data_IF_470871661946
#
_entry.id   IF_470871661946
#
_cell.length_a   1.000
_cell.length_b   1.000
_cell.length_c   1.000
_cell.angle_alpha   90.00
_cell.angle_beta   90.00
_cell.angle_gamma   90.00
#
_symmetry.space_group_name_H-M   'P 1'
#
loop_
_entity.id
_entity.type
_entity.pdbx_description
1 polymer ?
#
# COMPACT_ATOMS: atom_id res chain seq x y z
N UNK A 1 4.75 -11.31 -0.84
CA UNK A 1 4.90 -12.75 -0.37
C UNK A 1 5.13 -12.76 1.52
N UNK A 2 5.99 -12.78 2.10
CA UNK A 2 6.49 -12.24 3.73
C UNK A 2 5.09 -11.89 4.52
N UNK A 3 3.91 -11.52 4.05
CA UNK A 3 2.71 -11.64 4.69
C UNK A 3 1.94 -12.51 4.11
N UNK A 4 2.25 -12.88 3.14
CA UNK A 4 1.38 -14.36 2.76
C UNK A 4 2.16 -15.84 4.03
N UNK A 5 3.15 -15.82 3.61
CA UNK A 5 3.65 -16.35 4.40
C UNK A 5 3.45 -16.49 5.98
N UNK A 6 3.55 -15.21 6.60
CA UNK A 6 3.09 -15.05 7.89
C UNK A 6 1.83 -15.40 8.62
N UNK A 7 0.83 -14.75 7.53
CA UNK A 7 -0.60 -15.17 7.96
C UNK A 7 -1.09 -16.68 7.56
N UNK A 8 -0.20 -17.01 6.70
CA UNK A 8 -0.93 -18.42 6.11
C UNK A 8 -2.17 -17.94 5.22
N UNK A 9 -2.22 -17.24 4.39
CA UNK A 9 -3.35 -16.11 3.78
C UNK A 9 -2.87 -15.82 2.20
N UNK A 10 -3.86 -16.25 1.16
CA UNK A 10 -3.24 -15.53 -0.32
C UNK A 10 -3.68 -14.22 -0.65
N UNK A 11 -4.98 -13.66 0.10
CA UNK A 11 -5.46 -12.27 0.13
C UNK A 11 -5.07 -11.13 0.23
N UNK A 12 -4.66 -10.53 -0.66
CA UNK A 12 -3.88 -9.14 -0.32
C UNK A 12 -4.76 -7.97 -1.37
N UNK A 13 -5.14 -6.87 -0.06
CA UNK A 13 -5.74 -5.79 -0.88
C UNK A 13 -4.46 -4.69 -1.10
N UNK A 14 -4.74 -3.82 -2.39
CA UNK A 14 -4.12 -2.89 -3.19
C UNK A 14 -4.63 -1.83 -3.09
N UNK A 15 -4.16 -0.34 -3.24
CA UNK A 15 -4.98 0.69 -3.69
C UNK A 15 -4.69 0.62 -5.24
N UNK A 16 -5.90 1.28 -6.30
CA UNK A 16 -5.84 1.68 -7.15
C UNK A 16 -4.82 2.45 -7.71
N UNK A 17 -3.99 2.84 -8.92
CA UNK A 17 -3.28 3.75 -9.58
C UNK A 17 -1.89 3.35 -8.79
N UNK A 18 -1.98 2.16 -7.80
CA UNK A 18 -0.69 1.87 -7.09
C UNK A 18 0.21 1.11 -8.28
N UNK A 19 2.02 1.44 -7.99
CA UNK A 19 2.94 0.61 -8.46
C UNK A 19 3.88 0.45 -7.50
N UNK A 20 3.91 -1.16 -7.90
CA UNK A 20 4.95 -1.56 -6.72
C UNK A 20 5.77 -2.55 -7.14
N UNK A 21 6.16 -2.21 -8.58
CA UNK A 21 6.78 -3.18 -9.48
C UNK A 21 6.61 -4.55 -9.90
N UNK A 22 7.59 -4.81 -10.95
CA UNK A 22 7.33 -5.44 -11.90
C UNK A 22 7.53 -7.52 -11.97
N UNK A 23 7.97 -8.09 -10.87
CA UNK A 23 7.38 -9.11 -11.05
C UNK A 23 6.17 -9.87 -10.69
N UNK A 24 6.07 -10.78 -10.56
CA UNK A 24 4.84 -12.05 -10.84
C UNK A 24 4.19 -11.49 -9.51
N UNK A 25 4.71 -11.18 -8.19
CA UNK A 25 3.69 -10.80 -7.29
C UNK A 25 3.94 -9.51 -7.30
N UNK A 26 4.53 -8.50 -7.17
CA UNK A 26 4.67 -7.29 -7.63
C UNK A 26 3.35 -6.62 -8.76
N UNK A 27 4.21 -7.00 -9.62
CA UNK A 27 2.98 -6.81 -10.35
C UNK A 27 1.29 -7.22 -10.41
N UNK A 28 1.04 -8.34 -9.62
CA UNK A 28 -0.60 -8.90 -9.37
C UNK A 28 -1.17 -7.25 -8.61
N UNK A 29 -0.54 -6.65 -7.48
CA UNK A 29 -0.31 -5.71 -6.97
C UNK A 29 -0.55 -4.54 -7.28
N UNK A 30 0.16 -3.82 -8.50
CA UNK A 30 0.35 -2.83 -9.27
C UNK A 30 -0.83 -2.82 -10.08
N UNK A 31 -1.75 -1.68 -9.64
CA UNK A 31 -2.58 -1.72 -10.66
C UNK A 31 -2.64 -0.11 -11.28
N UNK A 32 -1.59 0.11 -11.25
CA UNK A 32 -1.27 1.44 -12.38
C UNK A 32 -1.72 1.45 -14.14
N UNK A 33 -2.44 1.73 -14.55
CA UNK A 33 -3.58 1.39 -15.87
C UNK A 33 -2.19 2.48 -16.71
N UNK A 34 -1.73 3.16 -16.26
CA UNK A 34 -0.15 4.37 -17.26
C UNK A 34 1.06 3.10 -17.50
N UNK A 35 1.05 2.58 -16.53
CA UNK A 35 2.36 1.35 -16.84
C UNK A 35 1.63 0.36 -17.57
N UNK A 36 0.57 -0.41 -16.82
CA UNK A 36 0.10 -1.41 -17.88
C UNK A 36 -0.91 -1.51 -17.89
N UNK A 37 -1.98 -0.97 -19.16
CA UNK A 37 -3.15 -0.85 -19.95
C UNK A 37 -4.25 -2.03 -18.79
N UNK A 38 -3.42 -3.15 -18.62
CA UNK A 38 -4.47 -4.61 -18.64
C UNK A 38 -4.56 -4.91 -17.55
N UNK A 39 -3.92 -4.07 -16.29
CA UNK A 39 -3.85 -4.05 -14.63
C UNK A 39 -5.13 -4.70 -14.24
N UNK A 40 -5.65 -3.97 -14.71
CA UNK A 40 -7.05 -4.24 -13.31
C UNK A 40 -7.32 -5.58 -14.19
N UNK A 41 -7.78 -6.17 -15.47
CA UNK A 41 -8.32 -7.16 -15.91
C UNK A 41 -7.49 -8.40 -16.38
N UNK A 42 -6.20 -8.60 -15.80
CA UNK A 42 -5.66 -9.47 -16.13
C UNK A 42 -5.17 -10.05 -14.15
N UNK A 43 -5.65 -9.31 -13.07
CA UNK A 43 -5.49 -9.29 -11.61
C UNK A 43 -6.05 -11.36 -11.61
N UNK A 44 -5.23 -11.45 -10.47
CA UNK A 44 -5.16 -12.76 -9.69
C UNK A 44 -6.39 -12.82 -9.00
N UNK A 45 -7.53 -13.72 -8.46
CA UNK A 45 -8.59 -13.46 -7.81
C UNK A 45 -8.58 -13.08 -6.14
N UNK A 46 -7.18 -13.50 -5.62
CA UNK A 46 -6.49 -13.10 -4.64
C UNK A 46 -6.06 -11.60 -4.43
N UNK A 47 -6.37 -10.70 -5.61
CA UNK A 47 -6.36 -9.33 -5.34
C UNK A 47 -7.85 -8.92 -5.33
N UNK A 48 -7.57 -7.92 -4.19
CA UNK A 48 -8.51 -7.32 -4.01
C UNK A 48 -8.18 -5.77 -4.20
N UNK A 49 -9.10 -4.83 -4.43
CA UNK A 49 -8.63 -3.21 -4.55
C UNK A 49 -9.54 -2.43 -3.97
N UNK A 50 -8.99 -1.29 -3.38
CA UNK A 50 -9.60 -0.15 -2.92
C UNK A 50 -9.40 1.12 -3.58
N UNK A 51 -10.27 2.28 -3.77
CA UNK A 51 -10.18 3.23 -4.82
C UNK A 51 -8.85 4.02 -4.64
N UNK A 52 -8.53 4.49 -5.42
CA UNK A 52 -7.69 5.59 -5.35
C UNK A 52 -7.94 6.64 -4.46
N UNK A 53 -6.95 6.52 -3.00
CA UNK A 53 -7.54 8.22 -2.42
C UNK A 53 -6.52 9.32 -3.01
N UNK A 54 -6.89 9.67 -4.21
CA UNK A 54 -6.18 10.71 -4.88
C UNK A 54 -7.39 11.99 -4.53
N UNK A 55 -6.96 12.90 -3.49
CA UNK A 55 -7.43 14.00 -3.49
C UNK A 55 -7.80 14.72 -4.59
N UNK A 56 -6.59 14.95 -5.65
CA UNK A 56 -6.61 15.49 -6.28
C UNK A 56 -7.42 15.55 -7.88
N UNK A 57 -7.56 14.33 -8.53
CA UNK A 57 -8.36 13.87 -9.69
C UNK A 57 -9.60 12.49 -9.00
N UNK A 58 -9.68 11.93 -8.30
CA UNK A 58 -10.28 10.49 -7.76
C UNK A 58 -12.05 11.41 -7.70
N UNK A 59 -12.51 9.77 -7.08
CA UNK A 59 -13.90 10.34 -7.07
C UNK A 59 -14.35 11.45 -5.84
N UNK A 60 -13.46 11.60 -4.98
CA UNK A 60 -13.60 12.34 -3.56
C UNK A 60 -12.26 13.51 -3.86
N UNK A 61 -12.71 14.56 -3.93
CA UNK A 61 -11.69 15.78 -4.14
C UNK A 61 -11.91 16.68 -2.93
N UNK A 62 -10.72 17.64 -2.84
CA UNK A 62 -10.59 18.86 -1.77
C UNK A 62 -10.99 17.97 -0.27
N UNK A 63 -11.87 19.04 0.06
CA UNK A 63 -12.16 18.07 1.66
C UNK A 63 -13.38 16.81 1.60
N UNK A 64 -13.84 16.45 0.26
CA UNK A 64 -14.32 15.24 0.40
C UNK A 64 -13.64 13.76 0.41
N UNK A 65 -12.41 13.97 0.43
CA UNK A 65 -11.66 13.24 0.62
C UNK A 65 -11.27 12.34 0.99
N UNK A 66 -11.42 13.14 2.43
CA UNK A 66 -11.69 12.19 3.95
C UNK A 66 -12.97 10.86 3.76
N UNK A 67 -13.58 10.31 2.73
CA UNK A 67 -14.53 9.72 2.53
C UNK A 67 -13.18 8.32 2.31
N UNK A 68 -12.39 8.56 1.47
CA UNK A 68 -12.15 7.18 0.89
C UNK A 68 -10.99 6.30 1.90
N UNK A 69 -10.95 6.92 3.43
CA UNK A 69 -10.84 6.00 4.52
C UNK A 69 -11.83 4.85 4.77
N UNK A 70 -12.90 5.50 5.01
CA UNK A 70 -14.18 4.78 5.75
C UNK A 70 -14.64 3.60 4.62
N UNK A 71 -14.52 4.37 3.31
CA UNK A 71 -14.89 3.06 2.12
C UNK A 71 -14.04 2.41 1.59
N UNK A 72 -12.74 2.16 2.24
CA UNK A 72 -11.78 1.29 1.86
C UNK A 72 -12.01 0.56 3.18
N UNK A 73 -12.24 0.66 4.19
CA UNK A 73 -12.48 0.29 5.31
C UNK A 73 -13.94 -0.54 4.78
N UNK A 74 -15.06 -0.74 4.68
CA UNK A 74 -16.04 -1.12 4.13
C UNK A 74 -15.89 -2.14 2.90
N UNK A 75 -14.93 -1.61 1.72
CA UNK A 75 -14.38 -2.46 1.25
C UNK A 75 -13.59 -3.85 1.86
N UNK A 76 -12.58 -3.63 2.52
CA UNK A 76 -11.76 -4.43 3.02
C UNK A 76 -12.77 -5.56 4.52
N UNK A 77 -13.49 -5.10 5.13
CA UNK A 77 -14.36 -5.60 6.20
C UNK A 77 -15.51 -6.63 4.79
N UNK A 78 -15.92 -6.00 3.83
CA UNK A 78 -16.75 -7.06 2.90
C UNK A 78 -16.47 -7.80 2.05
N UNK A 79 -14.78 -8.34 2.13
CA UNK A 79 -14.06 -9.38 1.70
C UNK A 79 -14.71 -10.59 1.85
N UNK A 80 -15.34 -10.78 3.48
CA UNK A 80 -16.14 -11.96 3.65
C UNK A 80 -15.07 -12.99 4.17
N UNK A 81 -13.23 -13.18 3.83
CA UNK A 81 -12.42 -14.40 3.83
C UNK A 81 -11.43 -12.71 4.67
N UNK A 82 -10.16 -13.80 5.37
CA UNK A 82 -9.58 -13.26 6.05
C UNK A 82 -8.24 -13.21 4.97
N UNK A 83 -8.07 -11.63 5.35
CA UNK A 83 -6.47 -11.31 4.45
C UNK A 83 -4.99 -11.64 5.01
N UNK A 84 -4.04 -11.68 4.06
CA UNK A 84 -2.92 -11.74 4.22
C UNK A 84 -2.04 -10.01 4.74
N UNK A 85 -2.66 -9.35 4.01
CA UNK A 85 -2.64 -7.42 4.08
C UNK A 85 -2.63 -6.65 3.15
N UNK A 86 -2.76 -5.09 3.47
CA UNK A 86 -3.02 -3.98 2.71
C UNK A 86 -1.49 -3.47 2.31
N UNK A 87 -0.95 -3.36 0.99
CA UNK A 87 -0.13 -2.27 0.13
C UNK A 87 -0.26 -1.84 -0.37
N UNK A 88 -0.12 -1.10 -0.13
CA UNK A 88 0.41 0.93 -0.91
C UNK A 88 1.47 1.73 -0.56
N UNK A 89 1.29 2.38 -1.61
CA UNK A 89 2.46 4.11 -1.15
C UNK A 89 2.28 4.84 -0.23
N UNK A 90 2.47 5.12 0.74
CA UNK A 90 2.66 6.12 1.71
C UNK A 90 2.05 7.42 1.85
N UNK A 91 2.24 7.46 0.29
CA UNK A 91 2.13 8.96 -0.89
C UNK A 91 2.08 8.69 -2.14
N UNK A 92 0.86 8.81 -2.95
CA UNK A 92 1.23 8.54 -4.93
C UNK A 92 1.93 9.18 -5.45
N UNK A 93 3.18 8.36 -5.44
CA UNK A 93 4.23 8.71 -6.07
C UNK A 93 4.24 8.30 -7.78
N UNK A 94 3.83 7.67 -7.77
CA UNK A 94 3.61 7.13 -8.96
C UNK A 94 2.16 7.82 -9.84
N UNK A 95 1.15 7.28 -9.02
CA UNK A 95 0.10 8.54 -9.63
C UNK A 95 0.01 10.32 -9.73
N UNK A 96 1.26 10.75 -9.71
CA UNK A 96 1.43 12.09 -10.00
C UNK A 96 1.83 12.91 -8.29
N UNK A 97 2.75 12.22 -7.38
CA UNK A 97 2.96 13.05 -6.39
C UNK A 97 1.72 13.65 -5.29
N UNK A 98 0.82 12.65 -4.98
CA UNK A 98 -0.35 13.34 -4.61
C UNK A 98 -0.38 12.51 -2.97
N UNK A 99 -0.60 13.57 -1.95
CA UNK A 99 -0.99 13.03 -0.57
C UNK A 99 -2.40 12.05 -0.54
N UNK A 100 -1.80 11.01 0.41
CA UNK A 100 -3.22 10.73 0.83
C UNK A 100 -4.14 11.44 2.27
N UNK A 101 -5.18 11.62 1.78
CA UNK A 101 -6.07 12.12 2.89
C UNK A 101 -5.43 11.97 4.45
N UNK A 102 -5.69 12.95 5.29
CA UNK A 102 -5.46 12.65 6.50
C UNK A 102 -6.21 11.38 7.62
N UNK A 103 -5.49 11.01 8.00
CA UNK A 103 -6.24 9.60 8.82
C UNK A 103 -5.96 8.35 7.13
N UNK A 104 -6.17 8.70 6.31
CA UNK A 104 -6.15 7.35 5.62
C UNK A 104 -6.13 6.39 6.01
N UNK A 105 -4.53 5.74 6.11
CA UNK A 105 -3.79 4.65 6.45
C UNK A 105 -4.06 4.34 7.82
N UNK A 106 -4.22 5.19 8.54
CA UNK A 106 -4.68 5.18 10.04
C UNK A 106 -6.12 3.97 10.19
N UNK A 107 -6.78 4.27 9.68
CA UNK A 107 -8.44 3.59 9.68
C UNK A 107 -8.17 1.91 8.89
N UNK A 108 -7.18 2.36 7.82
CA UNK A 108 -7.04 1.44 6.70
C UNK A 108 -6.20 -0.21 7.38
N UNK A 109 -5.27 0.39 8.37
CA UNK A 109 -3.96 0.06 8.85
C UNK A 109 -5.37 -0.76 10.30
N UNK A 110 -6.06 -0.28 10.31
CA UNK A 110 -6.75 -0.82 11.73
C UNK A 110 -7.69 -1.78 11.51
N UNK A 111 -8.15 -1.34 10.57
CA UNK A 111 -9.33 -2.86 9.55
C UNK A 111 -8.37 -3.91 9.01
N UNK A 112 -7.24 -3.79 8.28
CA UNK A 112 -6.51 -4.66 8.41
C UNK A 112 -6.19 -5.75 9.32
N UNK A 113 -5.39 -4.96 10.61
CA UNK A 113 -5.16 -5.75 11.52
C UNK A 113 -6.35 -6.43 12.57
N UNK A 114 -7.58 -5.66 12.10
CA UNK A 114 -9.12 -6.23 13.12
C UNK A 114 -9.00 -7.92 12.16
N UNK A 115 -8.54 -7.85 10.83
CA UNK A 115 -8.80 -9.31 9.99
C UNK A 115 -7.45 -10.31 10.54
N UNK A 116 -6.62 -9.72 10.95
CA UNK A 116 -5.34 -10.43 11.60
C UNK A 116 -4.56 -10.66 10.35
N UNK A 117 -4.52 -9.15 9.09
CA UNK A 117 -3.89 -8.95 8.29
C UNK A 117 -2.91 -8.13 8.63
N UNK A 118 -1.21 -7.98 7.51
CA UNK A 118 -0.84 -7.29 8.12
C UNK A 118 -0.88 -6.00 7.18
N UNK A 119 -0.30 -4.55 8.05
CA UNK A 119 0.17 -3.50 6.97
C UNK A 119 1.30 -3.18 6.24
N UNK A 120 1.37 -3.04 5.25
CA UNK A 120 2.58 -3.08 4.13
C UNK A 120 2.84 -1.90 3.65
N UNK A 121 3.62 -0.82 3.74
CA UNK A 121 4.02 0.20 3.31
C UNK A 121 5.04 0.13 2.10
N UNK A 122 5.10 0.55 1.05
CA UNK A 122 6.14 1.21 0.02
C UNK A 122 6.48 2.32 -0.12
N UNK A 123 7.36 2.26 0.73
CA UNK A 123 8.44 3.67 1.06
C UNK A 123 9.45 3.77 -0.16
N UNK A 124 9.25 3.00 -1.73
CA UNK A 124 10.69 3.42 -2.16
C UNK A 124 10.72 4.64 -3.03
N UNK A 125 9.43 4.87 -3.14
CA UNK A 125 9.43 6.71 -3.80
C UNK A 125 9.47 7.61 -2.73
N UNK A 126 9.00 7.72 -1.19
CA UNK A 126 9.38 8.70 -0.45
C UNK A 126 9.69 8.30 0.77
N UNK A 127 10.35 7.13 1.24
CA UNK A 127 10.95 7.13 2.30
C UNK A 127 12.63 7.54 2.09
N UNK A 128 13.68 7.80 3.21
CA UNK A 128 14.91 8.62 3.21
C UNK A 128 14.42 9.93 3.46
N UNK A 129 13.42 10.70 3.80
CA UNK A 129 13.47 12.23 3.93
C UNK A 129 13.11 13.03 2.63
N UNK A 130 12.57 11.95 1.69
CA UNK A 130 11.72 12.60 0.35
C UNK A 130 10.79 13.66 0.96
N UNK A 131 9.62 13.60 1.74
CA UNK A 131 8.71 14.17 1.98
C UNK A 131 9.11 15.53 2.65
N UNK A 132 10.40 16.00 2.91
CA UNK A 132 11.21 16.96 3.74
C UNK A 132 11.20 16.41 5.23
N UNK A 133 10.26 17.53 5.91
CA UNK A 133 9.74 16.65 7.32
C UNK A 133 9.89 15.42 8.00
N UNK A 134 9.28 14.95 6.91
CA UNK A 134 9.38 13.17 7.43
C UNK A 134 10.45 12.27 6.91
N UNK A 135 11.11 11.44 7.91
CA UNK A 135 11.90 10.12 7.20
C UNK A 135 11.38 9.34 6.62
N UNK A 136 10.17 9.00 6.68
CA UNK A 136 8.96 7.59 6.36
C UNK A 136 7.65 8.19 6.31
N UNK A 137 7.14 8.06 4.89
CA UNK A 137 6.07 8.76 4.41
C UNK A 137 4.94 8.44 5.30
N UNK A 138 5.17 7.23 6.14
CA UNK A 138 4.15 6.98 6.50
C UNK A 138 3.66 7.69 8.24
N UNK A 139 5.05 8.22 8.30
CA UNK A 139 4.44 8.90 9.65
C UNK A 139 4.08 10.24 9.53
N UNK A 140 3.50 10.74 8.68
CA UNK A 140 2.62 11.64 8.08
C UNK A 140 1.36 11.37 8.71
N UNK A 141 1.23 10.19 8.43
CA UNK A 141 -0.71 9.59 8.71
C UNK A 141 -0.85 8.76 10.27
N UNK A 142 0.73 9.10 10.83
CA UNK A 142 0.75 8.85 12.17
C UNK A 142 1.06 7.32 12.44
N UNK A 143 1.07 6.65 11.44
CA UNK A 143 1.35 5.19 11.82
C UNK A 143 2.64 4.75 11.86
N UNK A 144 2.45 3.53 12.21
CA UNK A 144 3.38 2.28 11.76
C UNK A 144 2.93 0.73 11.09
N UNK A 145 3.80 0.76 10.07
CA UNK A 145 3.14 -0.38 9.35
C UNK A 145 4.19 -1.68 9.93
N UNK A 146 3.77 -2.72 9.97
CA UNK A 146 4.21 -4.00 10.20
C UNK A 146 5.25 -4.20 9.05
N UNK A 147 5.23 -4.08 7.76
CA UNK A 147 6.12 -4.45 6.56
C UNK A 147 6.84 -3.12 5.85
N UNK A 148 7.75 -2.65 5.95
CA UNK A 148 8.39 -1.92 4.91
C UNK A 148 9.24 -2.19 3.76
N UNK A 149 8.70 -1.87 2.78
CA UNK A 149 9.76 -2.01 1.17
C UNK A 149 10.02 -1.18 1.19
N UNK A 150 11.48 -1.10 0.72
CA UNK A 150 12.84 0.15 0.25
C UNK A 150 13.57 0.27 -0.67
N UNK A 151 13.58 0.86 -1.51
CA UNK A 151 14.44 1.01 -2.45
C UNK A 151 15.36 2.19 -3.25
N UNK A 152 15.61 1.94 -4.60
CA UNK A 152 15.87 4.02 -5.16
C UNK A 152 16.85 4.54 -3.82
N UNK A 153 16.76 5.54 -2.99
CA UNK A 153 17.54 6.24 -2.55
C UNK A 153 18.24 5.47 -1.70
N UNK A 154 17.67 4.27 -1.11
CA UNK A 154 18.56 3.55 -0.28
C UNK A 154 20.49 3.17 -0.95
N UNK A 155 19.92 3.32 -2.33
CA UNK A 155 21.20 2.62 -3.26
C UNK A 155 21.96 3.74 -3.63
N UNK A 156 21.51 4.74 -3.68
CA UNK A 156 22.01 6.16 -4.08
C UNK A 156 22.51 5.90 -5.71
N UNK A 157 21.67 5.36 -6.34
CA UNK A 157 21.95 5.07 -7.70
C UNK A 157 22.16 3.44 -8.10
N UNK A 158 22.82 2.96 -6.79
CA UNK A 158 22.84 1.49 -7.35
C UNK A 158 21.61 0.70 -6.95
N UNK A 159 21.39 -0.65 -7.70
CA UNK A 159 20.42 -1.42 -7.57
C UNK A 159 20.38 -2.23 -6.02
N UNK A 160 19.42 -1.24 -5.16
CA UNK A 160 19.48 -2.27 -3.67
C UNK A 160 18.19 -2.16 -3.38
N UNK A 161 17.77 -3.26 -2.84
CA UNK A 161 16.11 -2.91 -2.38
C UNK A 161 16.28 -4.44 -0.99
N UNK A 162 15.50 -3.66 0.19
CA UNK A 162 15.44 -4.02 0.96
C UNK A 162 13.84 -4.18 1.70
N UNK A 163 13.88 -5.01 2.50
CA UNK A 163 12.20 -5.32 3.57
C UNK A 163 12.55 -5.35 4.91
N UNK A 164 11.70 -4.25 5.53
CA UNK A 164 12.17 -4.08 7.19
C UNK A 164 10.85 -4.71 7.61
N UNK A 165 11.17 -5.21 8.85
CA UNK A 165 9.88 -5.86 9.12
C UNK A 165 10.73 -6.35 11.02
N UNK A 166 9.55 -7.09 11.73
CA UNK A 166 9.57 -7.45 13.18
C UNK A 166 10.75 -8.67 12.88
N UNK A 167 11.21 -8.87 13.99
CA UNK A 167 11.56 -10.41 13.68
C UNK A 167 10.95 -11.62 13.72
N UNK A 168 10.23 -10.97 14.46
CA UNK A 168 8.75 -11.88 14.17
C UNK A 168 8.06 -12.89 13.30
N UNK A 169 7.93 -11.72 12.50
CA UNK A 169 7.51 -11.20 10.98
C UNK A 169 8.50 -12.64 9.90
N UNK A 170 9.74 -11.84 10.24
CA UNK A 170 10.74 -12.08 9.19
C UNK A 170 11.42 -14.43 9.30
N UNK A 171 10.74 -14.51 10.38
CA UNK A 171 11.04 -16.00 10.86
C UNK A 171 10.00 -17.03 10.16
N UNK A 172 9.50 -16.37 9.56
CA UNK A 172 8.26 -17.29 9.30
C UNK A 172 8.41 -17.88 7.49
#
# INVERSE_FOLDING_TARGET
RLAMAYTSRPDIVCMRESYHGWTYASDAVSTSIADNPNALSTRPDWIHTVDAANSYRGIHRGEDAVKYGPEAVKVIEGIGKPIAGFISESYFGNAGGVALPDGYLKQVYAAVRAQGGLAIADEVQVGFGRLGEWFWGFHQQGVIPDIVAVAKSIGGGHPLGAVITSREIANR
#
